data_IF_927304890891
#
_entry.id   IF_927304890891
#
_cell.length_a   1.000
_cell.length_b   1.000
_cell.length_c   1.000
_cell.angle_alpha   90.00
_cell.angle_beta   90.00
_cell.angle_gamma   90.00
#
_symmetry.space_group_name_H-M   'P 1'
#
loop_
_entity.id
_entity.type
_entity.pdbx_description
1 polymer ?
#
# COMPACT_ATOMS: atom_id res chain seq x y z
N UNK A 1 -5.15 -8.43 -33.39
CA UNK A 1 -3.73 -9.74 -33.13
C UNK A 1 -3.05 -9.99 -34.41
N UNK A 2 -1.99 -8.94 -34.81
CA UNK A 2 -0.76 -8.89 -36.10
C UNK A 2 -0.13 -10.34 -35.71
N UNK A 3 -0.38 -11.60 -36.25
CA UNK A 3 1.17 -12.69 -36.87
C UNK A 3 1.57 -12.21 -37.27
N UNK A 4 3.12 -11.61 -37.02
CA UNK A 4 4.01 -10.89 -37.67
C UNK A 4 4.88 -11.53 -37.73
N UNK A 5 5.22 -12.87 -36.87
CA UNK A 5 5.85 -13.96 -37.20
C UNK A 5 5.42 -15.43 -37.66
N UNK A 6 4.95 -15.93 -38.44
CA UNK A 6 4.53 -16.84 -38.58
C UNK A 6 5.49 -18.16 -38.74
N UNK A 7 4.93 -19.03 -37.39
CA UNK A 7 5.70 -20.43 -36.98
C UNK A 7 7.44 -20.73 -37.38
N UNK A 8 8.30 -19.29 -36.92
CA UNK A 8 9.55 -18.88 -37.53
C UNK A 8 10.34 -18.92 -36.06
N UNK A 9 10.72 -20.05 -35.44
CA UNK A 9 11.80 -19.85 -34.32
C UNK A 9 11.85 -18.99 -33.52
N UNK A 10 10.69 -18.10 -32.53
CA UNK A 10 10.99 -17.08 -31.60
C UNK A 10 12.19 -17.96 -30.54
N UNK A 11 11.75 -19.04 -30.06
CA UNK A 11 13.05 -19.65 -29.16
C UNK A 11 13.92 -19.97 -29.49
N UNK A 12 14.31 -19.87 -31.31
CA UNK A 12 15.92 -19.66 -31.45
C UNK A 12 16.56 -18.55 -31.48
N UNK A 13 15.91 -17.88 -32.08
CA UNK A 13 15.85 -15.72 -31.92
C UNK A 13 16.27 -15.78 -30.59
N UNK A 14 15.27 -15.95 -29.43
CA UNK A 14 15.67 -15.54 -28.40
C UNK A 14 17.37 -16.52 -27.79
N UNK A 15 17.34 -17.65 -28.09
CA UNK A 15 18.80 -18.08 -28.20
C UNK A 15 20.09 -17.28 -28.52
N UNK A 16 19.57 -16.74 -29.91
CA UNK A 16 20.64 -16.16 -29.95
C UNK A 16 20.90 -15.20 -29.58
N UNK A 17 19.90 -14.36 -28.90
CA UNK A 17 20.24 -13.14 -28.39
C UNK A 17 20.55 -13.19 -27.14
N UNK A 18 20.60 -14.53 -26.29
CA UNK A 18 20.99 -14.49 -25.04
C UNK A 18 22.72 -14.60 -25.59
N UNK A 19 23.20 -15.38 -26.61
CA UNK A 19 24.65 -15.63 -26.60
C UNK A 19 25.23 -14.28 -27.08
N UNK A 20 24.38 -13.23 -27.68
CA UNK A 20 24.95 -11.74 -28.14
C UNK A 20 25.51 -10.91 -26.81
N UNK A 21 26.28 -10.57 -26.45
CA UNK A 21 26.54 -9.87 -25.02
C UNK A 21 26.52 -8.37 -25.29
N UNK A 22 26.59 -8.00 -27.02
CA UNK A 22 25.82 -6.57 -27.26
C UNK A 22 24.48 -6.63 -26.70
N UNK A 23 23.97 -7.48 -27.60
CA UNK A 23 22.46 -7.72 -26.43
C UNK A 23 21.75 -7.62 -25.40
N UNK A 24 22.63 -8.60 -24.60
CA UNK A 24 22.35 -8.35 -22.97
C UNK A 24 22.49 -6.90 -23.02
N UNK A 25 23.94 -6.43 -22.83
CA UNK A 25 23.90 -4.94 -22.39
C UNK A 25 23.50 -3.84 -22.71
N UNK A 26 22.71 -3.85 -24.08
CA UNK A 26 21.72 -2.98 -24.85
C UNK A 26 20.65 -2.96 -23.73
N UNK A 27 19.71 -4.39 -23.56
CA UNK A 27 18.91 -4.41 -22.57
C UNK A 27 19.09 -3.60 -21.32
N UNK A 28 20.12 -4.31 -20.67
CA UNK A 28 20.75 -3.68 -19.45
C UNK A 28 20.67 -1.96 -19.52
N UNK A 29 21.28 -1.23 -20.89
CA UNK A 29 21.33 -0.66 -21.01
C UNK A 29 20.07 0.60 -20.91
N UNK A 30 18.98 -0.02 -21.30
CA UNK A 30 17.75 0.46 -21.70
C UNK A 30 16.81 0.42 -20.04
N UNK A 31 17.33 -0.96 -19.21
CA UNK A 31 16.46 -1.08 -18.02
C UNK A 31 17.23 0.06 -17.40
N UNK A 32 18.60 0.41 -16.89
CA UNK A 32 19.20 1.65 -16.54
C UNK A 32 18.59 3.04 -17.04
N UNK A 33 17.93 3.18 -17.98
CA UNK A 33 17.70 4.45 -18.72
C UNK A 33 16.48 4.44 -18.32
N UNK A 34 15.50 3.44 -18.37
CA UNK A 34 14.08 3.70 -18.14
C UNK A 34 14.06 3.30 -16.42
N UNK A 35 14.81 2.84 -15.84
CA UNK A 35 14.58 2.98 -14.37
C UNK A 35 16.06 3.65 -13.54
N UNK A 36 15.90 4.93 -13.75
CA UNK A 36 16.72 5.73 -13.43
C UNK A 36 17.06 5.60 -11.90
N UNK A 37 17.54 4.75 -11.34
CA UNK A 37 17.79 4.46 -9.49
C UNK A 37 16.55 4.56 -9.03
N UNK A 38 15.66 5.10 -9.28
CA UNK A 38 14.40 5.91 -8.74
C UNK A 38 13.84 4.41 -8.16
N UNK A 39 13.03 4.78 -7.38
CA UNK A 39 12.07 4.40 -6.59
C UNK A 39 10.61 4.54 -7.37
N UNK A 40 10.00 3.35 -8.19
CA UNK A 40 9.26 3.56 -8.80
C UNK A 40 7.97 3.71 -7.42
N UNK A 41 7.22 4.71 -7.05
CA UNK A 41 6.31 4.69 -5.70
C UNK A 41 5.08 5.28 -6.20
N UNK A 42 5.07 6.09 -7.01
CA UNK A 42 3.73 6.58 -7.28
C UNK A 42 2.94 6.14 -8.77
N UNK A 43 2.04 6.30 -8.63
CA UNK A 43 1.12 6.20 -10.29
C UNK A 43 1.91 7.21 -11.01
N UNK A 44 1.90 8.37 -10.91
CA UNK A 44 2.62 9.00 -12.14
C UNK A 44 4.25 9.29 -12.37
N UNK A 45 4.73 8.31 -11.63
CA UNK A 45 6.37 7.96 -11.32
C UNK A 45 5.70 6.63 -12.31
N UNK A 46 4.95 5.66 -12.12
CA UNK A 46 4.54 4.63 -13.24
C UNK A 46 4.29 5.21 -14.66
N UNK A 47 3.30 5.90 -15.15
CA UNK A 47 3.30 6.33 -15.82
C UNK A 47 4.42 7.09 -16.81
N UNK A 48 5.33 8.00 -15.90
CA UNK A 48 6.07 8.73 -16.71
C UNK A 48 7.31 7.30 -16.85
N UNK A 49 7.67 6.16 -15.88
CA UNK A 49 8.09 5.42 -16.81
C UNK A 49 7.68 4.28 -17.62
N UNK A 50 6.49 4.02 -17.61
CA UNK A 50 5.43 3.49 -19.08
C UNK A 50 5.57 4.57 -20.36
N UNK A 51 5.81 5.84 -20.57
CA UNK A 51 6.00 6.60 -21.08
C UNK A 51 7.31 6.78 -22.09
N UNK A 52 8.72 6.52 -20.65
CA UNK A 52 9.75 6.50 -21.02
C UNK A 52 10.44 4.91 -21.74
N UNK A 53 9.38 3.73 -21.15
CA UNK A 53 9.23 2.17 -22.29
C UNK A 53 8.95 2.67 -23.18
N UNK A 54 7.66 2.91 -23.89
CA UNK A 54 7.37 2.90 -24.98
C UNK A 54 7.79 4.00 -26.00
N UNK A 55 8.65 5.27 -25.44
CA UNK A 55 9.38 5.76 -26.32
C UNK A 55 10.98 4.95 -26.93
N UNK A 56 11.18 3.97 -26.20
CA UNK A 56 12.34 3.16 -26.59
C UNK A 56 11.91 2.36 -28.11
N UNK A 57 13.37 2.95 -28.99
CA UNK A 57 13.47 1.82 -30.02
C UNK A 57 14.63 1.27 -30.17
N UNK A 58 14.43 0.30 -30.84
CA UNK A 58 15.95 -0.31 -30.88
C UNK A 58 17.04 0.34 -32.04
N UNK A 59 18.31 0.51 -31.28
CA UNK A 59 19.46 0.67 -31.55
C UNK A 59 19.68 1.19 -33.05
N UNK A 60 19.85 2.07 -34.07
CA UNK A 60 19.81 1.83 -35.51
C UNK A 60 20.78 0.70 -35.94
N UNK A 61 22.12 0.71 -35.02
CA UNK A 61 23.33 0.14 -35.20
C UNK A 61 22.70 -1.22 -34.68
N UNK A 62 22.33 -1.92 -33.64
CA UNK A 62 21.66 -2.72 -33.86
C UNK A 62 20.49 -3.42 -34.74
N UNK A 63 19.69 -2.66 -35.01
CA UNK A 63 18.39 -2.78 -35.60
C UNK A 63 19.69 -2.80 -37.31
N UNK A 64 20.11 -2.53 -37.84
CA UNK A 64 20.38 -3.16 -39.16
C UNK A 64 21.62 -4.60 -39.24
N UNK A 65 21.84 -4.58 -38.36
CA UNK A 65 23.02 -5.81 -37.64
C UNK A 65 21.40 -7.11 -37.74
N UNK A 66 20.25 -7.28 -37.05
CA UNK A 66 19.29 -7.88 -36.34
C UNK A 66 18.52 -8.22 -37.70
N UNK A 67 18.05 -7.17 -38.86
CA UNK A 67 17.78 -7.08 -39.93
C UNK A 67 18.65 -7.93 -41.08
N UNK A 68 19.65 -7.36 -41.21
CA UNK A 68 20.74 -8.38 -42.30
C UNK A 68 20.31 -10.04 -41.78
N UNK A 69 20.75 -10.29 -40.49
CA UNK A 69 20.85 -11.79 -39.93
C UNK A 69 19.08 -12.10 -40.53
N UNK A 70 18.56 -11.56 -40.22
CA UNK A 70 16.57 -12.27 -40.12
C UNK A 70 16.70 -12.65 -41.64
N UNK A 71 17.06 -11.21 -42.31
CA UNK A 71 17.08 -11.59 -44.05
C UNK A 71 18.07 -12.79 -44.39
N UNK A 72 18.58 -12.88 -43.83
CA UNK A 72 20.14 -14.03 -44.28
C UNK A 72 19.02 -15.41 -43.90
N UNK A 73 18.28 -15.12 -43.03
CA UNK A 73 17.17 -16.86 -43.16
C UNK A 73 15.82 -16.70 -43.79
N UNK A 74 15.69 -16.19 -45.02
CA UNK A 74 14.81 -15.90 -46.05
C UNK A 74 13.24 -15.27 -45.45
N UNK A 75 13.95 -14.74 -44.02
CA UNK A 75 12.65 -13.50 -43.57
C UNK A 75 12.35 -12.12 -43.83
N UNK A 76 11.89 -11.56 -44.83
CA UNK A 76 11.91 -10.16 -44.99
C UNK A 76 11.19 -9.04 -43.94
N UNK A 77 12.32 -8.77 -43.50
CA UNK A 77 11.78 -8.14 -41.30
C UNK A 77 11.63 -6.24 -41.76
N UNK A 78 11.26 -5.85 -42.05
CA UNK A 78 10.93 -4.35 -41.68
C UNK A 78 11.68 -4.07 -40.05
N UNK A 79 12.37 -2.84 -40.01
CA UNK A 79 12.92 -1.63 -39.16
C UNK A 79 11.57 -1.60 -38.07
N UNK A 80 10.48 -1.64 -38.72
CA UNK A 80 8.77 -1.27 -37.97
C UNK A 80 8.62 -2.70 -37.26
N UNK A 81 9.04 -3.45 -37.91
CA UNK A 81 8.52 -5.04 -37.52
C UNK A 81 9.18 -5.71 -36.57
N UNK A 82 10.87 -5.48 -36.79
CA UNK A 82 11.52 -5.30 -35.71
C UNK A 82 11.14 -4.51 -34.49
N UNK A 83 11.16 -3.46 -34.30
CA UNK A 83 10.58 -2.15 -33.19
C UNK A 83 9.16 -2.65 -32.68
N UNK A 84 8.67 -3.55 -33.22
CA UNK A 84 7.45 -4.04 -33.12
C UNK A 84 7.45 -4.87 -31.49
N UNK A 85 8.23 -6.10 -32.78
CA UNK A 85 9.24 -7.04 -31.69
C UNK A 85 9.24 -7.64 -30.36
N UNK A 86 10.59 -5.91 -30.97
CA UNK A 86 11.53 -5.18 -29.83
C UNK A 86 10.47 -4.42 -28.47
N UNK A 87 9.11 -3.62 -28.77
CA UNK A 87 8.28 -3.36 -27.93
C UNK A 87 7.49 -4.59 -27.19
N UNK A 88 6.77 -5.25 -27.63
CA UNK A 88 6.32 -6.48 -27.07
C UNK A 88 7.21 -6.97 -26.31
N UNK A 89 8.63 -7.56 -26.52
CA UNK A 89 9.41 -7.67 -25.52
C UNK A 89 9.86 -6.99 -24.16
N UNK A 90 9.81 -6.00 -24.49
CA UNK A 90 10.25 -4.93 -23.38
C UNK A 90 9.08 -4.97 -22.51
N UNK A 91 7.98 -5.02 -22.93
CA UNK A 91 7.10 -4.58 -22.60
C UNK A 91 6.19 -6.31 -21.35
N UNK A 92 6.43 -7.29 -22.26
CA UNK A 92 6.42 -8.54 -21.61
C UNK A 92 7.84 -8.61 -20.53
N UNK A 93 8.68 -8.38 -20.40
CA UNK A 93 9.62 -8.10 -19.53
C UNK A 93 9.59 -7.34 -18.15
N UNK A 94 8.84 -5.93 -18.51
CA UNK A 94 8.22 -5.01 -17.66
C UNK A 94 7.30 -5.84 -16.98
N UNK A 95 6.54 -6.57 -17.49
CA UNK A 95 4.87 -7.49 -17.14
C UNK A 95 5.67 -8.42 -15.99
N UNK A 96 6.35 -9.20 -16.01
CA UNK A 96 7.40 -9.89 -15.43
C UNK A 96 8.51 -9.46 -13.85
N UNK A 97 8.95 -8.38 -14.51
CA UNK A 97 9.49 -7.50 -13.32
C UNK A 97 8.34 -7.53 -12.08
N UNK A 98 7.37 -6.23 -12.39
CA UNK A 98 6.62 -6.31 -11.94
C UNK A 98 5.76 -7.07 -10.57
N UNK A 99 5.62 -8.04 -11.40
CA UNK A 99 5.23 -9.50 -11.09
C UNK A 99 6.28 -10.12 -10.10
N UNK A 100 7.78 -10.58 -10.63
CA UNK A 100 8.62 -10.45 -9.79
C UNK A 100 8.98 -9.35 -8.14
N UNK A 101 8.75 -8.47 -8.52
CA UNK A 101 8.22 -7.02 -7.85
C UNK A 101 7.47 -7.41 -6.66
N UNK A 102 6.14 -7.43 -6.81
CA UNK A 102 5.19 -8.15 -6.23
C UNK A 102 5.05 -9.17 -5.10
N UNK A 103 5.75 -10.28 -5.98
CA UNK A 103 6.08 -11.28 -5.52
C UNK A 103 7.20 -11.46 -4.16
N UNK A 104 8.36 -10.52 -4.49
CA UNK A 104 9.60 -10.27 -3.33
C UNK A 104 9.10 -9.31 -2.42
N UNK A 105 8.05 -8.28 -2.77
CA UNK A 105 7.37 -7.52 -1.85
C UNK A 105 6.01 -8.32 -0.86
N UNK A 106 5.22 -8.86 -1.64
CA UNK A 106 5.04 -10.42 -0.92
C UNK A 106 5.46 -11.24 0.41
N UNK A 107 7.06 -11.74 -0.06
CA UNK A 107 7.68 -12.44 0.58
C UNK A 107 8.58 -11.72 1.57
N UNK A 108 8.57 -10.36 1.30
CA UNK A 108 9.63 -9.44 2.34
C UNK A 108 8.03 -8.68 3.18
N UNK A 109 6.99 -8.90 2.98
CA UNK A 109 5.82 -8.66 4.09
C UNK A 109 5.77 -9.76 4.76
N UNK A 110 5.67 -11.20 4.44
CA UNK A 110 5.72 -12.65 5.17
C UNK A 110 6.80 -11.93 6.27
N UNK A 111 8.15 -11.83 5.61
CA UNK A 111 9.03 -11.77 6.67
C UNK A 111 9.81 -10.48 7.72
N UNK A 112 9.20 -9.56 7.14
CA UNK A 112 8.71 -7.57 7.57
C UNK A 112 7.77 -7.99 8.78
N UNK A 113 7.05 -9.09 8.97
CA UNK A 113 5.73 -8.49 9.75
C UNK A 113 6.84 -8.53 11.28
N UNK A 114 6.70 -7.08 12.11
CA UNK A 114 6.33 -6.38 12.92
C UNK A 114 5.31 -7.21 13.44
N UNK A 115 5.25 -8.50 14.03
CA UNK A 115 4.47 -9.27 14.10
C UNK A 115 3.26 -8.07 15.61
N UNK A 116 1.97 -7.80 14.79
CA UNK A 116 1.08 -6.65 15.29
C UNK A 116 0.91 -7.95 16.55
N UNK A 117 1.00 -7.22 17.82
CA UNK A 117 0.69 -8.49 18.35
C UNK A 117 -0.79 -8.61 18.76
N UNK A 118 -1.53 -9.24 19.71
CA UNK A 118 -3.13 -9.77 19.51
C UNK A 118 -3.98 -8.67 20.42
N UNK A 119 -2.88 -7.97 21.45
CA UNK A 119 -3.67 -6.98 22.06
C UNK A 119 -3.69 -5.63 20.97
N UNK A 120 -2.85 -5.37 19.84
CA UNK A 120 -2.98 -4.52 19.06
C UNK A 120 -4.16 -5.07 17.59
N UNK A 121 -4.08 -6.36 17.54
CA UNK A 121 -5.25 -6.75 16.67
C UNK A 121 -6.68 -6.60 17.09
N UNK A 122 -6.70 -6.62 18.31
CA UNK A 122 -8.15 -6.66 19.33
C UNK A 122 -8.39 -4.77 19.19
N UNK A 123 -7.21 -4.09 19.70
CA UNK A 123 -7.37 -2.82 19.16
C UNK A 123 -8.25 -2.29 17.89
N UNK A 124 -7.20 -3.33 16.87
CA UNK A 124 -7.62 -2.55 15.47
C UNK A 124 -8.83 -2.62 15.17
N UNK A 125 -9.20 -4.10 15.81
CA UNK A 125 -10.75 -4.32 15.44
C UNK A 125 -11.89 -3.50 16.42
N UNK A 126 -11.50 -3.32 17.35
CA UNK A 126 -12.56 -2.22 17.49
C UNK A 126 -12.23 -0.87 17.21
N UNK A 127 -11.30 -0.39 16.55
CA UNK A 127 -11.42 0.31 15.58
C UNK A 127 -11.79 0.80 14.63
N UNK A 128 -11.64 -0.30 13.79
CA UNK A 128 -12.48 -0.66 12.67
C UNK A 128 -13.72 -0.59 13.17
N UNK A 129 -14.67 -1.44 13.80
CA UNK A 129 -15.65 -0.73 14.31
C UNK A 129 -16.20 0.45 14.77
N UNK A 130 -15.82 1.00 15.10
CA UNK A 130 -15.34 2.70 15.64
C UNK A 130 -16.15 3.70 14.18
N UNK A 131 -14.65 2.97 13.28
CA UNK A 131 -14.66 4.02 12.07
C UNK A 131 -15.84 3.43 11.10
N UNK A 132 -16.92 2.04 11.21
CA UNK A 132 -17.64 2.18 10.33
C UNK A 132 -19.04 3.08 11.12
N UNK A 133 -18.89 3.09 12.30
CA UNK A 133 -19.65 3.37 13.25
C UNK A 133 -19.49 5.48 12.80
N UNK A 134 -18.61 5.68 13.23
CA UNK A 134 -18.40 7.25 12.48
C UNK A 134 -18.99 7.65 10.41
N UNK A 135 -18.69 6.73 9.83
CA UNK A 135 -19.11 6.77 8.89
C UNK A 135 -20.26 6.68 8.22
N UNK A 136 -21.25 5.68 9.19
CA UNK A 136 -22.40 5.93 9.13
C UNK A 136 -22.83 7.26 9.66
N UNK A 137 -22.28 7.64 10.74
CA UNK A 137 -23.74 9.32 11.15
C UNK A 137 -22.42 9.86 10.19
N UNK A 138 -21.74 10.34 9.34
CA UNK A 138 -21.35 11.40 8.60
C UNK A 138 -22.27 11.06 7.53
N UNK A 139 -22.16 10.04 6.92
CA UNK A 139 -22.88 9.92 5.27
C UNK A 139 -24.85 10.05 5.76
N UNK A 140 -24.59 9.40 6.64
CA UNK A 140 -26.94 9.50 6.86
C UNK A 140 -26.85 11.25 6.88
N UNK A 141 -25.95 11.91 7.17
CA UNK A 141 -26.20 13.70 7.01
C UNK A 141 -26.23 14.33 5.99
N UNK A 142 -25.85 13.52 5.18
CA UNK A 142 -25.55 14.51 3.69
C UNK A 142 -26.78 14.64 3.17
N UNK A 143 -26.92 15.90 2.44
CA UNK A 143 -28.10 16.26 1.94
C UNK A 143 -28.46 15.88 1.08
N UNK A 144 -27.60 15.36 0.01
CA UNK A 144 -27.67 15.00 -1.11
C UNK A 144 -28.17 13.23 -1.33
N UNK A 145 -29.26 12.90 -1.72
CA UNK A 145 -29.83 11.40 -1.54
C UNK A 145 -29.01 10.39 -2.47
N UNK A 146 -28.83 10.48 -3.44
CA UNK A 146 -28.45 9.29 -4.19
C UNK A 146 -26.87 9.19 -3.40
N UNK A 147 -26.28 9.73 -3.38
CA UNK A 147 -25.04 9.71 -2.73
C UNK A 147 -24.57 9.47 -1.90
N UNK A 148 -26.15 9.68 -0.62
CA UNK A 148 -26.01 9.10 0.57
C UNK A 148 -26.38 7.88 0.31
N UNK A 149 -27.03 7.40 -0.17
CA UNK A 149 -28.09 5.90 -0.24
C UNK A 149 -26.41 5.23 -1.11
N UNK A 150 -25.60 5.77 -1.80
CA UNK A 150 -24.66 4.67 -2.43
C UNK A 150 -23.36 4.68 -1.45
N UNK A 151 -23.43 5.54 -0.67
CA UNK A 151 -22.04 5.60 0.67
C UNK A 151 -22.59 5.02 1.60
N UNK A 152 -23.98 4.63 2.03
CA UNK A 152 -24.66 4.27 3.35
C UNK A 152 -24.36 2.37 2.46
N UNK A 153 -24.62 2.15 1.56
CA UNK A 153 -24.76 0.65 0.60
C UNK A 153 -22.67 0.46 0.55
N UNK A 154 -21.68 1.56 0.46
CA UNK A 154 -21.04 0.76 0.47
C UNK A 154 -20.38 0.52 1.86
N UNK A 155 -20.59 1.52 3.08
CA UNK A 155 -20.35 1.17 4.20
C UNK A 155 -21.26 -0.21 4.75
N UNK A 156 -21.89 -0.55 4.23
CA UNK A 156 -22.77 -1.73 4.62
C UNK A 156 -22.20 -3.30 4.08
N UNK A 157 -20.74 -2.91 3.08
CA UNK A 157 -20.09 -4.06 2.59
C UNK A 157 -18.66 -4.05 3.82
N UNK A 158 -18.53 -3.22 4.38
CA UNK A 158 -17.70 -3.19 5.75
C UNK A 158 -17.77 -4.19 6.83
N UNK A 159 -19.45 -4.41 6.95
CA UNK A 159 -19.59 -5.20 8.44
C UNK A 159 -19.83 -6.62 7.67
N UNK A 160 -19.45 -7.11 8.56
CA UNK A 160 -20.18 -8.72 8.32
C UNK A 160 -21.33 -8.97 9.27
N UNK A 161 -22.10 -9.11 8.22
CA UNK A 161 -23.46 -9.87 8.51
C UNK A 161 -23.35 -11.47 8.28
N UNK A 162 -22.30 -12.16 7.72
CA UNK A 162 -22.39 -13.73 8.00
C UNK A 162 -22.96 -14.02 9.12
N UNK A 163 -23.32 -15.39 9.64
CA UNK A 163 -23.41 -16.36 10.60
C UNK A 163 -22.54 -16.91 10.03
N UNK A 164 -21.21 -17.76 9.24
CA UNK A 164 -20.54 -18.43 9.25
C UNK A 164 -19.16 -17.52 10.07
N UNK A 165 -18.26 -18.72 10.62
CA UNK A 165 -17.18 -18.26 11.48
C UNK A 165 -16.48 -17.81 10.14
N UNK A 166 -16.11 -16.27 10.97
CA UNK A 166 -14.74 -15.20 10.00
C UNK A 166 -13.59 -15.46 10.82
N UNK A 167 -12.44 -14.90 9.92
CA UNK A 167 -10.91 -14.46 11.25
C UNK A 167 -11.08 -14.29 12.42
N UNK A 168 -12.18 -12.93 11.91
CA UNK A 168 -12.31 -11.60 12.99
C UNK A 168 -12.90 -12.33 13.87
N UNK A 169 -13.60 -13.61 14.34
CA UNK A 169 -14.72 -14.06 14.98
C UNK A 169 -13.92 -14.49 16.83
N UNK A 170 -12.15 -13.93 16.76
CA UNK A 170 -11.95 -14.49 17.88
C UNK A 170 -11.59 -13.17 18.48
N UNK A 171 -11.76 -11.94 17.96
CA UNK A 171 -11.45 -10.61 18.58
C UNK A 171 -12.98 -10.43 19.16
N UNK A 172 -14.21 -10.46 18.83
CA UNK A 172 -15.74 -10.35 19.47
C UNK A 172 -15.90 -10.28 20.39
N UNK A 173 -14.80 -11.59 21.67
CA UNK A 173 -15.23 -11.33 22.86
C UNK A 173 -14.82 -10.50 23.76
N UNK A 174 -13.52 -10.05 22.94
CA UNK A 174 -13.06 -8.13 23.81
C UNK A 174 -14.18 -6.83 23.42
N UNK A 175 -14.91 -7.14 22.19
CA UNK A 175 -15.65 -6.46 21.24
C UNK A 175 -16.86 -6.15 22.00
N UNK A 176 -17.41 -7.22 22.24
CA UNK A 176 -18.86 -7.56 23.35
C UNK A 176 -18.58 -6.64 24.48
N UNK A 177 -17.60 -7.40 25.35
CA UNK A 177 -17.76 -6.61 26.62
C UNK A 177 -17.59 -4.82 26.37
N UNK A 178 -17.26 -4.64 25.61
CA UNK A 178 -16.86 -2.99 25.55
C UNK A 178 -18.14 -2.56 24.93
N UNK A 179 -19.43 -3.44 23.78
CA UNK A 179 -19.80 -2.95 23.08
C UNK A 179 -21.30 -1.89 24.21
N UNK A 180 -21.61 -0.69 23.83
CA UNK A 180 -22.64 -0.17 24.33
C UNK A 180 -23.54 0.19 23.30
N UNK A 181 -24.20 -0.98 22.41
CA UNK A 181 -25.13 -0.81 21.38
C UNK A 181 -24.91 -0.09 20.11
N UNK A 182 -23.80 0.13 19.93
CA UNK A 182 -23.25 0.80 19.11
C UNK A 182 -21.98 0.74 18.19
N UNK A 183 -21.01 -0.14 18.32
CA UNK A 183 -20.24 -0.23 17.25
C UNK A 183 -20.48 -1.18 16.71
N UNK A 184 -19.59 -1.73 15.44
CA UNK A 184 -20.07 -2.31 14.19
C UNK A 184 -19.38 -3.35 14.24
N UNK A 185 -19.47 -4.31 13.82
CA UNK A 185 -18.53 -6.24 13.64
C UNK A 185 -17.94 -5.70 11.86
N UNK A 186 -16.41 -5.63 12.17
CA UNK A 186 -16.14 -5.12 10.86
C UNK A 186 -15.97 -6.81 10.22
N UNK A 187 -16.23 -6.57 9.16
CA UNK A 187 -15.59 -7.91 7.66
C UNK A 187 -14.14 -8.13 8.04
N UNK A 188 -13.86 -9.37 7.48
CA UNK A 188 -12.27 -9.61 7.48
C UNK A 188 -11.29 -8.68 6.67
N UNK A 189 -12.08 -8.78 5.18
CA UNK A 189 -11.21 -7.99 4.30
C UNK A 189 -11.34 -6.12 5.04
N UNK A 190 -12.39 -5.52 5.70
CA UNK A 190 -12.42 -4.39 5.87
C UNK A 190 -11.13 -4.35 7.41
N UNK A 191 -11.28 -5.22 8.13
CA UNK A 191 -10.27 -5.41 9.19
C UNK A 191 -8.95 -5.82 8.72
N UNK A 192 -8.69 -6.47 7.85
CA UNK A 192 -7.01 -6.47 6.97
C UNK A 192 -6.59 -5.20 6.41
N UNK A 193 -7.98 -4.39 5.59
CA UNK A 193 -6.92 -2.97 5.18
C UNK A 193 -6.91 -1.84 6.34
N UNK A 194 -7.55 -2.15 8.07
CA UNK A 194 -7.24 -1.30 8.59
C UNK A 194 -6.07 -1.65 9.46
N UNK A 195 -5.61 -2.99 9.55
CA UNK A 195 -4.48 -3.74 10.36
C UNK A 195 -3.44 -3.31 8.89
N UNK A 196 -3.38 -2.79 7.43
CA UNK A 196 -2.58 -2.54 6.65
C UNK A 196 -2.06 -1.24 6.65
N UNK A 197 -2.90 -0.10 7.29
CA UNK A 197 -3.11 0.99 7.51
C UNK A 197 -1.62 1.22 9.09
N UNK A 198 -1.93 0.00 10.05
CA UNK A 198 -0.96 0.28 10.87
C UNK A 198 0.32 0.18 10.66
N UNK A 199 0.20 -1.29 9.69
CA UNK A 199 1.39 -1.71 9.10
C UNK A 199 2.36 -0.96 8.90
N UNK A 200 1.97 -0.41 7.39
CA UNK A 200 2.37 1.02 6.67
C UNK A 200 3.07 1.90 7.80
N UNK A 201 1.90 2.73 8.45
CA UNK A 201 2.48 3.96 9.22
C UNK A 201 3.95 3.29 10.53
N UNK A 202 3.65 2.39 10.69
CA UNK A 202 4.98 1.48 11.68
C UNK A 202 5.73 1.26 11.04
N UNK A 203 5.85 1.10 9.11
CA UNK A 203 7.52 1.48 8.92
C UNK A 203 7.45 2.02 8.48
N UNK A 204 6.67 3.38 8.18
CA UNK A 204 7.11 4.48 8.08
C UNK A 204 7.73 5.17 9.16
N UNK A 205 7.13 5.08 10.12
CA UNK A 205 7.77 5.32 11.98
C UNK A 205 9.23 5.19 12.10
N UNK A 206 9.84 3.86 11.38
CA UNK A 206 10.95 3.28 12.16
C UNK A 206 11.68 3.54 11.05
N UNK A 207 12.05 4.66 9.90
CA UNK A 207 12.28 5.61 9.06
C UNK A 207 12.43 7.19 9.57
N UNK A 208 13.45 7.31 9.84
CA UNK A 208 13.32 8.39 10.96
C UNK A 208 12.29 10.14 10.11
N UNK A 209 12.51 10.28 8.98
CA UNK A 209 11.27 10.92 7.62
C UNK A 209 9.72 11.05 8.17
N UNK A 210 8.75 11.21 8.48
CA UNK A 210 7.55 11.48 7.96
C UNK A 210 7.06 12.22 8.11
N UNK A 211 6.86 13.69 7.38
CA UNK A 211 5.51 14.56 7.27
C UNK A 211 4.16 14.16 7.23
N UNK A 212 3.47 14.51 8.19
CA UNK A 212 2.09 13.77 8.34
C UNK A 212 1.12 14.08 6.71
N UNK A 213 1.87 14.56 5.78
CA UNK A 213 1.23 14.76 4.55
C UNK A 213 1.50 13.61 3.82
N UNK A 214 2.98 13.08 3.72
CA UNK A 214 3.52 12.04 3.45
C UNK A 214 2.62 10.53 3.17
N UNK A 215 2.45 10.38 4.56
CA UNK A 215 2.34 8.84 5.30
C UNK A 215 0.79 9.24 4.83
N UNK A 216 -0.29 9.71 4.39
CA UNK A 216 -1.41 9.85 3.86
C UNK A 216 -1.55 9.10 2.29
N UNK A 217 -0.82 9.70 1.65
CA UNK A 217 0.05 8.97 0.39
C UNK A 217 0.61 7.68 0.43
N UNK A 218 1.76 7.36 1.25
CA UNK A 218 2.01 6.18 1.38
C UNK A 218 1.38 5.21 1.58
N UNK A 219 0.41 5.43 2.03
CA UNK A 219 -0.69 4.12 2.50
C UNK A 219 -1.50 4.02 1.56
N UNK A 220 -2.47 5.09 0.70
CA UNK A 220 -2.78 4.74 -0.19
C UNK A 220 -2.54 4.23 -1.48
N UNK A 221 -1.23 4.82 -1.62
CA UNK A 221 -0.24 3.60 -2.62
C UNK A 221 -0.04 2.62 -2.11
N UNK A 222 -0.18 1.96 -1.49
CA UNK A 222 0.61 0.90 -0.70
C UNK A 222 -0.62 -0.53 -1.39
N UNK A 223 0.05 -1.07 -2.00
CA UNK A 223 -0.04 -2.46 -3.00
C UNK A 223 -1.78 -2.94 -2.15
N UNK A 224 -1.12 -2.88 -1.11
CA UNK A 224 -2.53 -3.97 -0.23
C UNK A 224 -3.36 -3.45 0.10
N UNK A 225 -3.39 -1.94 0.32
CA UNK A 225 -4.56 -1.10 0.33
C UNK A 225 -5.68 -1.08 -0.74
N UNK A 226 -4.79 -1.58 -2.33
CA UNK A 226 -5.76 -1.45 -3.55
C UNK A 226 -6.20 -2.61 -3.66
N UNK A 227 -5.65 -4.08 -2.79
CA UNK A 227 -5.80 -5.22 -2.98
C UNK A 227 -7.16 -5.36 -2.15
N UNK A 228 -7.59 -5.08 -0.79
CA UNK A 228 -8.16 -4.88 0.33
C UNK A 228 -9.37 -4.17 -0.32
N UNK A 229 -9.22 -2.92 -1.16
CA UNK A 229 -10.34 -1.94 -1.87
C UNK A 229 -11.08 -2.79 -2.85
N UNK A 230 -10.19 -3.30 -3.71
CA UNK A 230 -10.76 -4.56 -4.60
C UNK A 230 -11.88 -5.61 -4.29
N UNK A 231 -11.62 -6.02 -3.15
CA UNK A 231 -12.19 -7.24 -2.50
C UNK A 231 -13.17 -6.79 -1.81
N UNK A 232 -13.32 -5.34 -0.96
CA UNK A 232 -14.46 -4.56 -0.69
C UNK A 232 -15.94 -4.53 -1.26
N UNK A 233 -15.03 -3.82 -2.86
CA UNK A 233 -15.75 -3.02 -3.64
C UNK A 233 -15.43 -3.50 -5.07
N UNK A 234 -15.80 -4.68 -5.29
CA UNK A 234 -15.30 -5.37 -7.07
C UNK A 234 -16.41 -4.91 -8.36
N UNK A 235 -17.46 -4.06 -7.69
CA UNK A 235 -18.37 -3.51 -8.41
C UNK A 235 -17.43 -2.41 -9.13
N UNK A 236 -16.53 -1.59 -8.51
CA UNK A 236 -16.05 -0.16 -8.37
C UNK A 236 -15.23 0.07 -9.49
N UNK A 237 -14.92 -1.04 -10.31
CA UNK A 237 -14.23 -0.87 -11.20
C UNK A 237 -15.03 -1.15 -12.68
N UNK A 238 -15.82 -1.13 -12.54
CA UNK A 238 -16.79 -1.11 -13.46
C UNK A 238 -18.16 -0.22 -14.03
N UNK A 239 -17.72 0.93 -12.91
CA UNK A 239 -18.52 1.95 -12.97
C UNK A 239 -17.65 3.24 -12.38
N UNK A 240 -17.62 4.11 -13.16
CA UNK A 240 -16.37 5.51 -13.16
C UNK A 240 -16.89 6.21 -11.71
N UNK A 241 -18.10 6.34 -11.92
CA UNK A 241 -19.02 7.06 -10.43
C UNK A 241 -18.75 6.46 -9.17
N UNK A 242 -18.65 5.44 -9.11
CA UNK A 242 -19.05 3.92 -8.16
C UNK A 242 -17.30 3.98 -7.30
N UNK A 243 -16.42 3.90 -8.67
CA UNK A 243 -15.16 3.93 -8.29
C UNK A 243 -14.46 5.62 -7.57
N UNK A 244 -14.63 6.66 -7.96
CA UNK A 244 -14.96 7.72 -7.24
C UNK A 244 -15.79 7.93 -5.85
N UNK A 245 -16.44 7.16 -5.81
CA UNK A 245 -17.44 6.81 -4.49
C UNK A 245 -16.72 5.88 -3.42
N UNK A 246 -16.16 5.16 -3.94
CA UNK A 246 -15.40 4.18 -3.09
C UNK A 246 -13.72 4.58 -2.53
N UNK A 247 -13.39 5.90 -3.87
CA UNK A 247 -11.89 6.34 -3.15
C UNK A 247 -12.25 7.15 -2.02
N UNK A 248 -13.16 8.22 -2.77
CA UNK A 248 -13.34 9.36 -1.04
C UNK A 248 -13.80 8.53 -0.01
N UNK A 249 -13.96 6.90 -0.13
CA UNK A 249 -15.15 6.68 1.48
C UNK A 249 -13.49 5.85 2.32
N UNK A 250 -12.71 5.92 0.66
CA UNK A 250 -11.17 4.79 1.27
C UNK A 250 -10.16 5.77 2.20
N UNK A 251 -10.35 7.30 1.59
CA UNK A 251 -9.72 8.45 2.13
C UNK A 251 -10.22 8.76 3.43
N UNK A 252 -11.89 8.80 3.49
CA UNK A 252 -12.81 9.05 4.83
C UNK A 252 -11.96 8.06 6.03
N UNK A 253 -11.87 6.63 5.35
CA UNK A 253 -11.46 5.54 6.26
C UNK A 253 -10.16 5.96 6.95
N UNK A 254 -9.02 5.89 5.98
CA UNK A 254 -7.98 6.74 6.39
C UNK A 254 -7.87 7.51 7.01
N UNK A 255 -8.44 9.15 7.09
CA UNK A 255 -8.39 10.12 7.63
C UNK A 255 -8.78 9.48 9.03
N UNK A 256 -10.58 9.04 9.56
CA UNK A 256 -11.06 8.71 10.62
C UNK A 256 -9.82 8.00 11.44
N UNK A 257 -9.27 6.87 10.91
CA UNK A 257 -7.94 6.11 11.50
C UNK A 257 -6.49 6.97 11.86
N UNK A 258 -6.30 7.74 11.17
CA UNK A 258 -5.22 8.57 11.67
C UNK A 258 -5.52 9.53 12.35
N UNK A 259 -6.82 10.31 12.75
CA UNK A 259 -7.41 11.35 13.65
C UNK A 259 -7.47 9.99 14.77
N UNK A 260 -7.92 8.85 14.92
CA UNK A 260 -7.82 8.63 15.84
C UNK A 260 -6.72 8.16 16.65
N UNK A 261 -5.68 7.39 15.79
CA UNK A 261 -4.48 7.31 16.23
C UNK A 261 -3.85 8.50 16.76
N UNK A 262 -3.87 9.51 15.94
CA UNK A 262 -3.23 10.94 16.69
C UNK A 262 -3.67 11.42 17.92
N UNK A 263 -4.96 11.46 18.03
CA UNK A 263 -5.85 11.72 19.75
C UNK A 263 -5.10 10.82 20.35
N UNK A 264 -4.87 9.75 20.14
CA UNK A 264 -4.16 8.26 21.24
C UNK A 264 -2.68 8.55 21.84
N UNK A 265 -1.55 9.02 20.34
CA UNK A 265 -0.76 9.46 20.70
C UNK A 265 -0.62 10.67 21.54
N UNK A 266 -1.07 11.54 21.24
CA UNK A 266 -0.94 13.17 21.56
C UNK A 266 -1.50 13.03 23.49
N UNK A 267 -2.43 11.94 23.44
CA UNK A 267 -2.93 11.71 25.10
C UNK A 267 -1.86 10.96 25.54
N UNK A 268 -1.26 10.00 24.96
CA UNK A 268 0.07 9.26 25.54
C UNK A 268 1.12 9.98 25.87
N UNK A 269 1.93 11.16 24.89
CA UNK A 269 2.50 12.12 25.29
C UNK A 269 2.34 13.05 26.11
N UNK A 270 1.03 13.69 26.34
CA UNK A 270 0.41 14.67 27.77
C UNK A 270 0.64 13.75 28.63
N UNK A 271 0.22 12.29 29.21
CA UNK A 271 0.32 11.64 30.11
C UNK A 271 1.62 11.07 30.76
N UNK A 272 2.80 11.47 29.80
CA UNK A 272 4.27 11.23 29.66
C UNK A 272 4.59 12.12 30.53
N UNK A 273 4.39 13.60 29.68
CA UNK A 273 5.19 15.11 30.52
C UNK A 273 3.98 15.26 31.61
N UNK A 274 2.92 14.96 32.21
CA UNK A 274 2.14 14.79 33.28
C UNK A 274 2.35 13.58 34.52
N UNK A 275 3.31 13.07 33.98
CA UNK A 275 4.27 11.68 34.97
C UNK A 275 5.46 12.58 35.16
N UNK A 276 5.95 13.45 34.43
CA UNK A 276 7.87 13.71 34.40
C UNK A 276 7.11 14.95 35.25
N UNK A 277 6.24 15.89 35.48
CA UNK A 277 6.27 16.77 36.02
C UNK A 277 5.52 16.45 37.06
N UNK A 278 5.15 15.40 37.01
CA UNK A 278 4.62 15.20 39.18
C UNK A 278 6.00 14.35 39.73
N UNK A 279 6.73 13.78 38.94
CA UNK A 279 8.24 13.04 39.63
C UNK A 279 9.22 14.26 39.86
N UNK A 280 9.21 15.48 39.05
CA UNK A 280 10.08 16.32 39.50
C UNK A 280 9.45 17.02 40.62
N UNK A 281 8.09 17.53 40.49
CA UNK A 281 7.46 17.92 41.54
C UNK A 281 8.01 17.24 42.82
N UNK A 282 7.96 15.77 43.07
CA UNK A 282 8.12 15.03 44.06
C UNK A 282 9.73 15.09 44.40
N UNK A 283 10.40 14.67 43.21
CA UNK A 283 11.76 15.61 43.69
C UNK A 283 12.34 16.62 44.36
N UNK A 284 11.59 17.83 43.97
CA UNK A 284 11.48 19.10 44.57
C UNK A 284 10.78 19.22 46.18
N UNK A 285 10.45 18.09 46.55
CA UNK A 285 9.09 18.43 47.67
C UNK A 285 9.97 17.24 49.12
N UNK A 286 11.12 16.65 48.42
CA UNK A 286 12.00 16.02 49.74
C UNK A 286 13.28 16.82 50.35
N UNK A 287 13.09 18.14 50.11
CA UNK A 287 13.72 18.75 50.92
C UNK A 287 13.36 19.92 51.37
N UNK A 288 12.37 19.34 52.40
CA UNK A 288 11.52 19.99 53.58
C UNK A 288 12.34 20.52 54.71
N UNK A 289 12.89 21.27 54.98
CA UNK A 289 13.75 21.48 56.19
C UNK A 289 13.45 20.88 57.56
N UNK A 290 12.15 20.04 57.47
CA UNK A 290 11.35 19.41 58.84
C UNK A 290 12.24 17.76 58.50
N UNK A 291 12.43 17.63 57.44
CA UNK A 291 13.30 16.34 57.68
C UNK A 291 14.91 16.10 58.00
N UNK A 292 15.54 17.33 58.01
CA UNK A 292 16.86 17.72 58.32
C UNK A 292 17.07 18.25 59.60
N UNK A 293 16.10 18.84 60.25
CA UNK A 293 15.65 19.22 61.20
C UNK A 293 15.79 17.91 62.69
N UNK A 294 15.26 17.12 62.19
CA UNK A 294 15.22 15.63 62.97
C UNK A 294 16.64 14.80 63.03
N UNK A 295 17.16 14.73 61.98
CA UNK A 295 18.78 13.97 61.76
C UNK A 295 19.72 14.63 62.65
N UNK A 296 19.72 16.20 62.70
CA UNK A 296 20.29 16.85 63.79
C UNK A 296 19.86 16.71 65.26
N UNK A 297 18.77 16.33 65.72
CA UNK A 297 18.79 15.96 66.95
C UNK A 297 18.39 14.75 67.29
N UNK A 298 19.94 13.91 66.78
CA UNK A 298 20.21 12.52 67.39
C UNK A 298 22.02 12.78 67.20
N UNK A 299 22.33 13.80 67.83
CA UNK A 299 23.76 14.05 68.14
C UNK A 299 23.84 14.68 69.35
#
# INVERSE_FOLDING_TARGET
MYNILGTSNIPEIAKHCKQNAKFENYIKSIIEKCFDGNKISSAAEREVFFMKVHACRIDPAVSGDAIKALNMFGSNVSDSDLNAFFQDCLMNLIGEFFKARRNLEKKLCENSHSSVSDQNNKILFYIAGYIIRALEKKYYRLHDKHLREKQIENIKGLINNSSEKTFTDKFTSMYEKKQRGGLKKPCDNFFLLVREFETVIRKGENVHELSQMESKEKVLESFMVGHYREKLFPSAAEEEEQETCTDQLIEDILHLFLTVRGHAKAKSIVNKVKKEQKNENRAKTSSSLRGTLKCISNK
#
